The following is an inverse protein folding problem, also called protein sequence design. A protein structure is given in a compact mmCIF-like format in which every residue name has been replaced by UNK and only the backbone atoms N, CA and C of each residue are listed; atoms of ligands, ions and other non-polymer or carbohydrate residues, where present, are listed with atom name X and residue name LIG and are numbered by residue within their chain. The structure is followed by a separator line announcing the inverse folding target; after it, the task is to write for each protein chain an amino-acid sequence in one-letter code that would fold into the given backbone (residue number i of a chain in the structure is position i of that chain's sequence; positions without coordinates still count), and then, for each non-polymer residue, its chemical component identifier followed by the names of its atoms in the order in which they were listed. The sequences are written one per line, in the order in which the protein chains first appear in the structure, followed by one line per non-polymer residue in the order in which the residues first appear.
data_IF_281598888682
#
_entry.id   IF_281598888682
#
_cell.length_a   1.000
_cell.length_b   1.000
_cell.length_c   1.000
_cell.angle_alpha   90.00
_cell.angle_beta   90.00
_cell.angle_gamma   90.00
#
_symmetry.space_group_name_H-M   'P 1'
#
loop_
_entity.id
_entity.type
_entity.pdbx_description
1 polymer ?
#
# COMPACT_ATOMS: atom_id res chain seq x y z
N UNK A 1 -38.59 4.71 18.50
CA UNK A 1 -39.21 4.79 19.67
C UNK A 1 -40.43 5.40 19.11
N UNK A 2 -40.89 5.41 17.79
CA UNK A 2 -42.26 5.49 16.92
C UNK A 2 -42.82 7.23 16.68
N UNK A 3 -41.69 8.03 16.69
CA UNK A 3 -41.91 9.07 16.31
C UNK A 3 -41.48 9.06 14.64
N UNK A 4 -41.88 10.16 14.24
CA UNK A 4 -41.82 10.16 12.58
C UNK A 4 -40.10 10.71 12.53
N UNK A 5 -39.68 10.48 11.82
CA UNK A 5 -38.04 11.17 11.35
C UNK A 5 -38.11 11.35 9.74
N UNK A 6 -37.39 12.32 9.37
CA UNK A 6 -36.94 12.62 7.92
C UNK A 6 -35.26 11.85 8.07
N UNK A 7 -35.50 11.72 6.81
CA UNK A 7 -33.63 11.30 6.32
C UNK A 7 -33.07 12.23 5.57
N UNK A 8 -31.68 13.30 6.59
CA UNK A 8 -31.37 13.74 5.38
C UNK A 8 -29.71 13.02 4.92
N UNK A 9 -30.02 13.23 3.58
CA UNK A 9 -28.86 12.70 2.53
C UNK A 9 -28.08 13.81 1.92
N UNK A 10 -26.89 13.24 2.04
CA UNK A 10 -25.90 14.29 1.75
C UNK A 10 -24.95 13.62 0.68
N UNK A 11 -24.41 14.70 -0.43
CA UNK A 11 -23.71 14.14 -1.62
C UNK A 11 -21.88 14.18 -1.24
N UNK A 12 -21.27 15.02 -0.35
CA UNK A 12 -20.36 15.20 0.33
C UNK A 12 -20.41 14.83 1.79
N UNK A 13 -19.00 14.25 2.17
CA UNK A 13 -18.52 14.62 3.89
C UNK A 13 -18.81 16.35 4.17
N UNK A 14 -18.15 17.10 3.15
CA UNK A 14 -18.29 18.10 3.65
C UNK A 14 -19.74 18.97 3.86
N UNK A 15 -20.57 18.70 2.81
CA UNK A 15 -22.31 18.65 3.14
C UNK A 15 -22.95 18.22 4.56
N UNK A 16 -22.25 17.09 4.57
CA UNK A 16 -22.54 16.32 6.19
C UNK A 16 -22.08 17.00 7.30
N UNK A 17 -20.70 17.40 7.28
CA UNK A 17 -20.59 18.10 8.48
C UNK A 17 -21.54 19.44 8.71
N UNK A 18 -21.69 20.20 7.83
CA UNK A 18 -22.34 21.72 7.38
C UNK A 18 -24.17 21.26 8.00
N UNK A 19 -24.92 19.74 7.76
CA UNK A 19 -26.00 19.35 7.56
C UNK A 19 -26.16 19.00 9.51
N UNK A 20 -25.13 18.50 10.07
CA UNK A 20 -25.00 18.29 11.44
C UNK A 20 -24.72 19.43 12.23
N UNK A 21 -23.97 20.41 11.91
CA UNK A 21 -24.03 21.37 12.22
C UNK A 21 -25.14 22.49 12.52
N UNK A 22 -26.25 22.62 10.95
CA UNK A 22 -27.19 23.36 11.22
C UNK A 22 -28.09 22.89 11.96
N UNK A 23 -28.37 21.42 12.00
CA UNK A 23 -29.72 20.59 13.04
C UNK A 23 -28.74 20.32 14.40
N UNK A 24 -27.69 21.10 15.10
CA UNK A 24 -27.30 20.40 16.25
C UNK A 24 -28.46 20.57 17.18
N UNK A 25 -29.09 22.08 17.32
CA UNK A 25 -29.86 21.51 18.49
C UNK A 25 -31.64 21.35 18.33
N UNK A 26 -31.55 20.12 17.52
CA UNK A 26 -32.13 19.32 16.97
C UNK A 26 -32.06 18.32 17.83
N UNK A 27 -33.34 17.03 18.01
CA UNK A 27 -32.97 15.88 18.00
C UNK A 27 -32.82 15.25 16.83
N UNK A 28 -30.99 14.80 16.81
CA UNK A 28 -30.80 13.66 15.35
C UNK A 28 -30.33 12.22 15.90
N UNK A 29 -30.74 11.44 15.21
CA UNK A 29 -30.41 10.20 15.11
C UNK A 29 -29.34 9.88 14.28
N UNK A 30 -28.83 8.79 14.92
CA UNK A 30 -27.06 7.78 13.84
C UNK A 30 -26.19 8.91 13.26
N UNK A 31 -26.43 10.17 13.88
CA UNK A 31 -25.64 11.53 13.50
C UNK A 31 -23.69 10.96 13.91
N UNK A 32 -23.64 9.91 14.96
CA UNK A 32 -22.04 9.69 14.93
C UNK A 32 -22.12 8.48 14.48
N UNK A 33 -22.84 7.94 13.50
CA UNK A 33 -22.73 6.90 12.57
C UNK A 33 -21.84 7.30 11.41
N UNK A 34 -20.40 6.81 11.19
CA UNK A 34 -19.70 7.00 10.41
C UNK A 34 -20.67 6.60 8.85
N UNK A 35 -20.68 7.70 8.18
CA UNK A 35 -21.48 7.68 6.46
C UNK A 35 -21.06 6.32 5.15
N UNK A 36 -19.76 6.06 5.58
CA UNK A 36 -19.14 4.76 5.22
C UNK A 36 -19.36 3.38 5.74
N UNK A 37 -19.87 3.26 6.99
CA UNK A 37 -21.00 2.16 6.93
C UNK A 37 -22.32 2.01 7.19
N UNK A 38 -22.56 3.73 6.53
CA UNK A 38 -24.11 3.46 6.60
C UNK A 38 -24.15 2.82 5.03
N UNK A 39 -23.46 3.59 4.56
CA UNK A 39 -23.25 3.27 2.45
C UNK A 39 -22.96 1.99 2.27
N UNK A 40 -21.94 0.72 3.17
CA UNK A 40 -21.85 -0.26 3.36
C UNK A 40 -22.92 -1.02 3.88
N UNK A 41 -24.36 -0.84 4.81
CA UNK A 41 -24.84 -1.77 5.32
C UNK A 41 -26.05 -1.49 4.09
N UNK A 42 -26.26 0.19 3.57
CA UNK A 42 -27.78 -0.15 2.32
C UNK A 42 -27.13 -0.80 1.30
N UNK A 43 -25.93 -1.03 0.89
CA UNK A 43 -25.91 -1.31 -0.63
C UNK A 43 -24.58 -2.67 -0.38
N UNK A 44 -24.42 -3.18 0.32
CA UNK A 44 -23.70 -4.81 0.75
C UNK A 44 -23.95 -5.19 1.55
N UNK A 45 -25.43 -4.88 2.49
CA UNK A 45 -25.50 -6.23 3.61
C UNK A 45 -26.32 -7.33 2.53
N UNK A 46 -25.33 -8.34 3.15
CA UNK A 46 -25.92 -9.85 2.56
C UNK A 46 -25.35 -9.90 1.47
N UNK A 47 -24.56 -9.48 0.70
CA UNK A 47 -23.41 -9.62 -0.38
C UNK A 47 -22.36 -10.43 -0.45
N UNK A 48 -22.17 -11.35 -1.15
CA UNK A 48 -20.59 -11.91 -0.64
C UNK A 48 -19.77 -10.84 -1.06
N UNK A 49 -18.70 -11.10 -0.08
CA UNK A 49 -16.86 -10.40 0.53
C UNK A 49 -16.31 -10.64 -0.77
N UNK A 50 -16.05 -9.74 -1.94
CA UNK A 50 -15.07 -10.09 -3.09
C UNK A 50 -13.72 -10.37 -2.23
N UNK A 51 -13.57 -11.37 -3.02
CA UNK A 51 -11.54 -11.74 -3.22
C UNK A 51 -11.26 -11.08 -3.34
N UNK A 52 -9.85 -10.67 -2.03
CA UNK A 52 -8.92 -9.75 -2.46
C UNK A 52 -7.73 -10.03 -3.04
N UNK A 53 -7.46 -9.29 -3.78
CA UNK A 53 -6.05 -9.80 -4.21
C UNK A 53 -5.17 -9.36 -3.41
N UNK A 54 -3.50 -10.15 -2.97
CA UNK A 54 -2.76 -10.02 -1.49
C UNK A 54 -1.72 -10.00 -2.52
N UNK A 55 -0.75 -8.61 -2.55
CA UNK A 55 0.62 -9.09 -2.30
C UNK A 55 1.36 -9.04 -1.58
N UNK A 56 2.48 -10.28 -0.92
CA UNK A 56 2.95 -10.40 -0.01
C UNK A 56 4.20 -10.00 -0.75
N UNK A 57 5.39 -9.23 -0.30
CA UNK A 57 6.82 -8.99 -0.81
C UNK A 57 7.63 -8.66 0.38
N UNK A 58 8.81 -8.74 0.07
CA UNK A 58 9.85 -8.29 1.27
C UNK A 58 10.72 -7.40 0.16
N UNK A 59 11.60 -7.17 0.69
CA UNK A 59 13.30 -6.12 0.04
C UNK A 59 14.56 -6.68 0.83
N UNK A 60 15.36 -6.69 -0.32
CA UNK A 60 16.77 -7.04 0.25
C UNK A 60 17.48 -5.55 -0.25
N UNK A 61 18.56 -5.01 0.58
CA UNK A 61 18.99 -3.30 0.40
C UNK A 61 20.42 -3.97 0.82
N UNK A 62 21.41 -3.46 -0.51
CA UNK A 62 22.93 -3.29 -0.04
C UNK A 62 23.37 -2.76 0.80
N UNK A 63 23.93 -3.21 1.63
CA UNK A 63 24.96 -3.26 3.13
C UNK A 63 26.40 -2.23 2.73
N UNK A 64 26.55 -1.38 3.45
CA UNK A 64 27.91 -0.78 3.14
C UNK A 64 28.08 -0.90 4.84
N UNK A 65 29.63 -1.08 4.66
CA UNK A 65 30.30 -1.65 6.17
C UNK A 65 30.80 -0.55 6.87
N UNK A 66 30.92 0.83 6.01
CA UNK A 66 31.15 2.34 6.64
C UNK A 66 30.41 2.96 7.24
N UNK A 67 28.70 2.43 6.91
CA UNK A 67 27.66 3.19 7.33
C UNK A 67 27.04 2.17 7.95
N UNK A 68 26.57 1.22 7.86
CA UNK A 68 26.32 0.28 8.77
C UNK A 68 24.72 -0.01 7.75
N UNK A 69 23.42 -0.83 8.52
CA UNK A 69 22.29 -0.62 8.11
C UNK A 69 21.63 0.18 7.69
N UNK A 70 20.95 0.59 6.54
CA UNK A 70 19.68 2.11 6.02
C UNK A 70 18.63 1.56 6.92
N UNK A 71 17.93 2.56 7.32
CA UNK A 71 16.66 3.17 7.60
C UNK A 71 15.92 3.41 6.95
N UNK A 72 14.67 2.86 7.23
CA UNK A 72 13.44 3.28 6.31
C UNK A 72 13.34 4.98 6.10
N UNK A 73 13.71 5.95 7.03
CA UNK A 73 13.46 7.08 7.37
C UNK A 73 14.55 7.80 6.16
N UNK A 74 15.51 7.29 6.23
CA UNK A 74 16.64 7.94 5.19
C UNK A 74 16.90 7.15 4.41
N UNK A 75 16.45 5.55 4.15
CA UNK A 75 16.56 4.86 2.76
C UNK A 75 17.33 5.19 1.89
N UNK A 76 18.93 5.41 2.57
CA UNK A 76 20.14 5.96 1.61
C UNK A 76 20.91 4.96 0.37
N UNK A 77 20.64 3.77 1.26
CA UNK A 77 21.00 2.47 -0.08
C UNK A 77 20.01 1.78 -0.56
N UNK A 78 20.88 1.17 -2.32
CA UNK A 78 19.59 0.97 -2.51
C UNK A 78 19.20 -0.24 -2.24
N UNK A 79 17.96 -0.72 -2.65
CA UNK A 79 17.17 -1.98 -3.11
C UNK A 79 17.63 -2.65 -3.98
N UNK A 80 18.55 -3.89 -3.77
CA UNK A 80 18.99 -5.03 -4.47
C UNK A 80 18.30 -5.84 -5.07
N UNK A 81 17.09 -6.36 -4.41
CA UNK A 81 15.98 -7.43 -4.35
C UNK A 81 14.75 -7.27 -4.34
N UNK A 82 13.50 -7.92 -4.51
CA UNK A 82 12.15 -7.39 -4.17
C UNK A 82 12.25 -9.08 -4.49
N UNK A 83 11.00 -9.96 -3.60
CA UNK A 83 10.26 -11.13 -3.86
C UNK A 83 8.98 -10.28 -3.65
N UNK A 84 7.92 -10.45 -4.61
CA UNK A 84 6.80 -10.75 -4.28
C UNK A 84 5.76 -11.75 -4.93
N UNK A 85 4.81 -12.35 -4.21
CA UNK A 85 3.73 -13.34 -4.30
C UNK A 85 2.73 -12.61 -4.15
N UNK A 86 1.96 -13.23 -5.74
CA UNK A 86 0.68 -12.81 -6.10
C UNK A 86 -0.60 -13.38 -5.70
N UNK A 87 -1.31 -13.46 -4.83
CA UNK A 87 -2.01 -14.83 -4.10
C UNK A 87 -2.94 -15.01 -5.17
N UNK A 88 -3.51 -14.00 -5.89
CA UNK A 88 -4.64 -14.25 -6.80
C UNK A 88 -4.05 -14.89 -8.60
N UNK A 89 -2.59 -14.74 -8.13
CA UNK A 89 -2.13 -15.66 -9.85
C UNK A 89 -1.18 -16.58 -9.29
N UNK A 90 -1.07 -17.21 -7.86
CA UNK A 90 -0.17 -18.41 -7.29
C UNK A 90 1.26 -17.87 -7.69
N UNK A 91 1.81 -17.13 -8.04
CA UNK A 91 3.24 -16.64 -8.43
C UNK A 91 4.01 -15.92 -7.57
N UNK A 92 4.84 -16.57 -7.63
CA UNK A 92 6.18 -15.89 -6.93
C UNK A 92 7.23 -15.24 -7.78
N UNK A 93 7.32 -14.27 -7.66
CA UNK A 93 8.53 -13.40 -8.44
C UNK A 93 9.29 -12.59 -8.09
N UNK A 94 10.86 -12.61 -8.20
CA UNK A 94 11.86 -11.98 -7.65
C UNK A 94 12.43 -10.88 -8.68
N UNK A 95 12.68 -10.10 -8.02
CA UNK A 95 13.22 -8.78 -9.35
C UNK A 95 15.20 -8.84 -8.32
N UNK A 96 15.81 -8.16 -9.29
CA UNK A 96 17.46 -8.67 -8.47
C UNK A 96 18.08 -7.63 -9.50
N UNK A 97 19.33 -6.50 -8.98
CA UNK A 97 19.70 -5.73 -9.73
C UNK A 97 21.20 -6.80 -9.19
N UNK A 98 21.50 -7.22 -9.67
CA UNK A 98 23.16 -7.78 -10.23
C UNK A 98 24.00 -6.99 -9.84
N UNK A 99 25.29 -7.54 -8.73
CA UNK A 99 26.38 -6.55 -8.45
C UNK A 99 26.93 -6.15 -10.41
N UNK A 100 27.63 -5.05 -10.63
CA UNK A 100 28.42 -4.87 -11.66
C UNK A 100 29.50 -5.80 -12.15
N UNK A 101 30.17 -6.24 -11.08
CA UNK A 101 31.38 -6.95 -11.59
C UNK A 101 30.91 -8.73 -11.39
N UNK A 102 29.00 -9.02 -11.40
CA UNK A 102 28.84 -10.38 -10.81
C UNK A 102 29.37 -11.21 -12.27
N UNK A 103 30.18 -12.31 -12.49
CA UNK A 103 30.13 -13.17 -14.14
C UNK A 103 28.90 -13.55 -14.98
N UNK A 104 28.66 -13.70 -15.37
CA UNK A 104 27.53 -14.54 -16.16
C UNK A 104 26.44 -14.30 -15.72
N UNK A 105 25.69 -13.13 -15.18
CA UNK A 105 24.04 -12.85 -14.21
C UNK A 105 22.69 -13.79 -14.92
N UNK A 106 23.16 -13.45 -16.40
CA UNK A 106 22.00 -14.86 -16.74
C UNK A 106 21.90 -16.20 -16.53
N UNK A 107 22.88 -16.52 -15.85
CA UNK A 107 23.10 -17.83 -15.04
C UNK A 107 21.79 -18.15 -14.25
N UNK A 108 21.26 -16.81 -13.06
CA UNK A 108 20.70 -16.54 -12.18
C UNK A 108 19.10 -17.27 -12.73
N UNK A 109 18.84 -16.25 -13.95
CA UNK A 109 17.25 -16.35 -14.66
C UNK A 109 17.07 -17.90 -15.01
N UNK A 110 18.55 -18.70 -15.09
CA UNK A 110 18.71 -19.87 -16.14
C UNK A 110 18.36 -20.99 -14.87
N UNK A 111 18.78 -20.39 -13.45
CA UNK A 111 18.16 -21.66 -12.52
C UNK A 111 17.18 -21.27 -11.25
N UNK A 112 16.45 -19.81 -11.95
CA UNK A 112 15.97 -19.47 -10.58
C UNK A 112 14.88 -19.05 -11.77
N UNK A 113 13.36 -19.95 -12.46
CA UNK A 113 12.68 -19.68 -13.52
C UNK A 113 11.88 -18.98 -12.72
N UNK A 114 11.54 -17.85 -11.69
CA UNK A 114 10.74 -16.93 -11.26
C UNK A 114 11.98 -15.48 -11.06
N UNK A 115 13.17 -15.73 -11.34
CA UNK A 115 13.80 -14.38 -10.94
C UNK A 115 14.02 -14.04 -12.44
N UNK A 116 13.88 -12.73 -12.41
CA UNK A 116 14.00 -11.47 -13.66
C UNK A 116 15.17 -10.57 -13.07
N UNK A 117 16.32 -10.50 -13.87
CA UNK A 117 17.58 -9.68 -13.60
C UNK A 117 17.24 -8.04 -14.30
N UNK A 118 17.19 -7.25 -13.21
CA UNK A 118 17.22 -5.20 -13.97
C UNK A 118 18.34 -4.66 -13.92
N UNK A 119 18.40 -4.14 -14.92
CA UNK A 119 20.05 -3.04 -15.69
C UNK A 119 20.36 -2.70 -14.22
N UNK A 120 19.74 -1.75 -13.52
CA UNK A 120 19.40 -0.97 -11.91
C UNK A 120 17.92 -0.83 -11.04
N UNK A 121 18.12 -0.46 -10.19
CA UNK A 121 17.42 0.21 -9.33
C UNK A 121 15.96 0.84 -9.52
N UNK A 122 15.94 1.37 -10.82
CA UNK A 122 14.89 2.52 -11.35
C UNK A 122 14.33 1.37 -11.92
N UNK A 123 14.73 0.28 -13.35
CA UNK A 123 14.13 -0.84 -13.63
C UNK A 123 13.14 -1.34 -12.58
N UNK A 124 14.27 -1.74 -11.49
CA UNK A 124 13.40 -2.96 -10.76
C UNK A 124 12.42 -2.47 -10.44
N UNK A 125 12.39 -1.07 -9.63
CA UNK A 125 11.07 -0.35 -8.57
C UNK A 125 10.16 -0.08 -9.64
N UNK A 126 10.07 0.41 -11.16
CA UNK A 126 9.13 0.52 -12.04
C UNK A 126 8.56 -0.96 -12.54
N UNK A 127 9.42 -2.02 -12.45
CA UNK A 127 8.75 -3.39 -12.54
C UNK A 127 7.55 -3.41 -11.52
N UNK A 128 8.22 -3.69 -10.51
CA UNK A 128 8.07 -4.19 -9.22
C UNK A 128 5.83 -3.08 -8.99
N UNK A 129 6.19 -2.03 -8.93
CA UNK A 129 5.09 -0.93 -9.30
C UNK A 129 4.03 -1.45 -9.73
N UNK A 130 4.62 -1.74 -11.49
CA UNK A 130 3.27 -2.27 -12.34
C UNK A 130 2.92 -4.30 -11.99
N UNK A 131 4.01 -4.51 -11.24
CA UNK A 131 3.65 -6.09 -10.87
C UNK A 131 2.62 -6.02 -9.86
N UNK A 132 2.55 -4.93 -9.03
CA UNK A 132 1.34 -5.08 -7.82
C UNK A 132 0.50 -3.80 -8.09
N UNK A 133 0.71 -3.90 -9.56
CA UNK A 133 -0.69 -2.83 -9.66
C UNK A 133 -2.38 -2.69 -9.35
N UNK A 134 -2.74 -4.29 -10.07
CA UNK A 134 -3.73 -5.10 -9.41
C UNK A 134 -4.05 -5.48 -8.18
N UNK A 135 -2.76 -5.28 -6.88
CA UNK A 135 -3.25 -5.09 -5.74
C UNK A 135 -3.97 -4.64 -4.70
N UNK A 136 -5.12 -4.85 -4.17
CA UNK A 136 -5.97 -4.59 -3.20
C UNK A 136 -5.47 -4.40 -1.75
N UNK A 137 -4.50 -5.07 -1.66
CA UNK A 137 -4.11 -5.71 -0.18
C UNK A 137 -1.99 -5.75 -0.53
N UNK A 138 -1.75 -4.74 0.02
CA UNK A 138 0.43 -5.08 0.40
C UNK A 138 0.45 -5.72 1.37
N UNK A 139 1.37 -6.46 1.70
CA UNK A 139 1.57 -6.58 2.83
C UNK A 139 2.88 -7.54 3.33
N UNK A 140 3.44 -8.06 4.26
CA UNK A 140 5.06 -8.64 4.12
C UNK A 140 5.26 -9.17 5.92
N UNK A 141 6.45 -9.40 5.94
CA UNK A 141 6.33 -9.89 7.41
C UNK A 141 7.13 -8.55 7.76
N UNK A 142 6.80 -8.00 8.81
CA UNK A 142 7.07 -6.42 8.81
C UNK A 142 6.96 -5.34 8.32
N UNK A 143 6.57 -5.78 7.28
CA UNK A 143 6.34 -4.89 5.94
C UNK A 143 5.89 -3.77 6.58
N UNK A 144 5.13 -3.11 7.21
CA UNK A 144 4.43 -1.94 7.82
C UNK A 144 6.00 -1.01 8.53
N UNK A 145 6.69 -2.05 9.03
CA UNK A 145 7.54 -1.32 9.75
C UNK A 145 8.90 -1.04 9.28
N UNK A 146 9.32 -1.66 8.09
CA UNK A 146 10.53 -1.86 7.28
C UNK A 146 10.36 -1.37 5.53
N UNK A 147 9.68 -2.48 4.99
CA UNK A 147 9.71 -2.65 3.29
C UNK A 147 8.90 -1.64 3.43
N UNK A 148 7.41 -1.68 3.35
CA UNK A 148 6.71 -0.14 2.63
C UNK A 148 7.23 0.99 2.80
N UNK A 149 7.92 1.05 4.21
CA UNK A 149 8.47 2.57 4.19
C UNK A 149 9.58 3.09 3.42
N UNK A 150 10.60 1.98 3.46
CA UNK A 150 11.82 1.99 2.80
C UNK A 150 11.86 2.05 1.37
N UNK A 151 10.59 1.06 0.59
CA UNK A 151 10.23 1.35 -0.44
C UNK A 151 9.16 2.35 -0.98
N UNK A 152 8.42 3.10 -0.63
CA UNK A 152 7.99 4.58 -0.60
C UNK A 152 8.75 5.40 -0.92
N UNK A 153 9.97 5.36 0.18
CA UNK A 153 11.44 6.86 0.08
C UNK A 153 12.19 6.34 -0.95
N UNK A 154 12.66 4.99 -1.40
CA UNK A 154 13.60 4.51 -2.59
C UNK A 154 12.41 5.10 -3.82
N UNK A 155 11.67 4.94 -4.00
CA UNK A 155 10.60 5.21 -5.16
C UNK A 155 10.65 6.70 -5.65
N UNK A 156 10.37 7.20 -4.32
CA UNK A 156 10.30 8.92 -4.41
C UNK A 156 12.06 9.84 -4.94
N UNK A 157 12.78 9.03 -4.70
CA UNK A 157 14.29 9.09 -4.85
C UNK A 157 14.68 9.16 -5.83
N UNK A 158 14.38 7.57 -6.52
CA UNK A 158 14.82 6.92 -7.28
C UNK A 158 14.34 7.09 -9.17
N UNK A 159 13.19 7.15 -9.00
CA UNK A 159 11.66 7.16 -10.13
C UNK A 159 11.59 8.72 -9.38
N UNK A 160 10.37 9.30 -9.09
CA UNK A 160 9.45 10.53 -8.54
C UNK A 160 8.63 10.07 -7.74
N UNK A 161 8.80 11.41 -6.45
CA UNK A 161 7.39 11.46 -5.81
C UNK A 161 5.94 10.99 -6.25
N UNK A 162 6.12 11.45 -7.56
CA UNK A 162 4.93 11.61 -7.95
C UNK A 162 4.09 9.76 -8.10
N UNK A 163 5.30 8.91 -8.44
CA UNK A 163 5.61 7.26 -8.87
C UNK A 163 5.09 6.63 -7.17
N UNK A 164 5.33 7.13 -6.55
CA UNK A 164 4.73 6.79 -5.01
C UNK A 164 3.04 6.83 -5.33
N UNK A 165 2.52 7.34 -5.80
CA UNK A 165 0.80 7.24 -5.63
C UNK A 165 0.77 5.99 -6.35
N UNK A 166 1.12 5.12 -7.55
CA UNK A 166 0.83 4.14 -8.20
C UNK A 166 1.05 2.74 -6.75
N UNK A 167 1.53 3.68 -5.16
CA UNK A 167 1.24 2.17 -4.50
C UNK A 167 0.15 2.42 -3.98
N UNK A 168 -0.39 3.35 -4.27
CA UNK A 168 -1.78 3.37 -3.29
C UNK A 168 -3.40 3.43 -4.84
N UNK A 169 -4.71 3.00 -3.78
CA UNK A 169 -5.82 3.03 -4.28
C UNK A 169 -5.96 4.54 -4.79
N UNK A 170 -6.72 4.44 -6.03
CA UNK A 170 -7.12 5.85 -6.49
C UNK A 170 -6.22 7.28 -6.64
N UNK A 171 -4.57 6.39 -6.75
CA UNK A 171 -3.64 7.40 -7.07
C UNK A 171 -3.51 8.50 -6.30
N UNK A 172 -3.56 8.37 -4.74
CA UNK A 172 -3.77 9.48 -3.76
C UNK A 172 -1.36 8.72 -3.05
N UNK A 173 -1.37 10.02 -2.24
CA UNK A 173 -0.27 9.96 -2.04
C UNK A 173 -0.13 8.98 -0.78
N UNK A 174 1.20 8.12 -0.40
CA UNK A 174 0.79 7.28 0.92
C UNK A 174 0.97 8.20 1.58
N UNK A 175 0.59 7.90 3.05
CA UNK A 175 0.13 8.15 4.33
C UNK A 175 0.27 6.93 5.53
N UNK A 176 1.54 7.26 6.60
CA UNK A 176 1.22 6.60 7.49
C UNK A 176 0.46 7.11 8.36
N UNK A 177 -0.51 6.32 9.13
CA UNK A 177 -1.62 6.42 10.15
C UNK A 177 -0.86 5.66 11.56
N UNK A 178 -0.84 6.37 12.66
CA UNK A 178 -1.07 5.35 13.56
C UNK A 178 -2.06 4.83 14.32
N UNK A 179 -2.60 4.01 14.85
CA UNK A 179 -3.66 4.00 15.21
C UNK A 179 -3.57 3.65 16.82
N UNK A 180 -3.72 4.43 18.02
CA UNK A 180 -4.12 4.37 19.55
C UNK A 180 -5.09 3.11 20.19
N UNK A 181 -4.94 1.75 20.35
CA UNK A 181 -5.87 0.87 20.92
C UNK A 181 -5.71 0.88 21.99
N UNK A 182 -6.75 1.09 22.38
CA UNK A 182 -6.92 0.93 23.94
C UNK A 182 -6.11 1.59 24.96
N UNK A 183 -5.27 2.53 24.85
CA UNK A 183 -4.71 3.17 25.34
C UNK A 183 -3.19 3.24 25.56
N UNK A 184 -2.60 2.36 24.75
CA UNK A 184 -1.76 1.60 24.41
C UNK A 184 -0.84 1.92 23.47
#
# INVERSE_FOLDING_TARGET
YGNPVSRIATKQGKEFKRELAFHKDQKTYESDVNPIFRCLEENYLGKETPKLQCAFFDIEVDFDPAKGYAKPADAWSPIISVTVYLDWLDQLITLAVPPKNFPNPEIVEQQFENTMLCPDEADMLDKFITIIEDADVISGWNSEGFDIPYTVHRIAKVLSKDDTRRLCLWNTFPRKRTFERFGN
#
